data_IF_267304128694
#
_entry.id   IF_267304128694
#
_cell.length_a   1.000
_cell.length_b   1.000
_cell.length_c   1.000
_cell.angle_alpha   90.00
_cell.angle_beta   90.00
_cell.angle_gamma   90.00
#
_symmetry.space_group_name_H-M   'P 1'
#
loop_
_entity.id
_entity.type
_entity.pdbx_description
1 polymer ?
#
# COMPACT_ATOMS: atom_id res chain seq x y z
N UNK A 1 -46.45 17.37 -2.49
CA UNK A 1 -45.85 17.52 -3.26
C UNK A 1 -44.30 17.27 -2.44
N UNK A 2 -44.15 16.45 -1.65
CA UNK A 2 -43.01 16.00 -0.93
C UNK A 2 -41.52 15.42 -1.72
N UNK A 3 -40.26 16.50 -1.44
CA UNK A 3 -39.23 15.93 -2.76
C UNK A 3 -38.56 15.45 -1.22
N UNK A 4 -38.48 14.06 -1.68
CA UNK A 4 -37.75 13.04 -0.67
C UNK A 4 -36.02 12.80 -1.30
N UNK A 5 -35.30 13.93 -0.40
CA UNK A 5 -34.33 13.42 -0.34
C UNK A 5 -32.92 12.56 0.88
N UNK A 6 -33.16 11.89 -0.47
CA UNK A 6 -32.39 10.86 0.64
C UNK A 6 -30.94 10.68 -0.17
N UNK A 7 -30.23 12.01 0.53
CA UNK A 7 -28.43 11.78 0.64
C UNK A 7 -27.92 10.08 1.13
N UNK A 8 -28.17 9.62 0.30
CA UNK A 8 -27.44 8.23 0.79
C UNK A 8 -26.32 8.43 1.37
N UNK A 9 -25.76 8.69 2.70
CA UNK A 9 -24.31 8.12 2.99
C UNK A 9 -23.92 7.33 2.62
N UNK A 10 -22.94 6.95 1.64
CA UNK A 10 -22.08 5.25 1.56
C UNK A 10 -21.39 4.74 3.10
N UNK A 11 -22.15 4.31 3.44
CA UNK A 11 -21.29 3.46 4.83
C UNK A 11 -20.86 2.51 4.51
N UNK A 12 -19.56 2.12 4.26
CA UNK A 12 -19.35 0.98 4.07
C UNK A 12 -20.10 -0.29 4.67
N UNK A 13 -20.18 -1.26 4.39
CA UNK A 13 -21.20 -2.06 5.28
C UNK A 13 -19.85 -3.36 5.72
N UNK A 14 -18.82 -2.81 6.24
CA UNK A 14 -18.03 -3.59 7.64
C UNK A 14 -18.61 -3.52 8.79
N UNK A 15 -20.27 -4.34 9.07
CA UNK A 15 -19.81 -5.04 10.28
C UNK A 15 -19.34 -6.30 11.05
N UNK A 16 -17.60 -5.98 10.98
CA UNK A 16 -17.28 -6.63 11.44
C UNK A 16 -18.31 -7.12 13.08
N UNK A 17 -18.58 -8.40 13.27
CA UNK A 17 -18.62 -8.42 14.82
C UNK A 17 -17.86 -8.03 15.55
N UNK A 18 -17.97 -7.45 16.81
CA UNK A 18 -16.92 -6.88 17.81
C UNK A 18 -16.13 -7.86 18.14
N UNK A 19 -14.98 -8.08 17.82
CA UNK A 19 -13.95 -8.52 18.19
C UNK A 19 -13.56 -8.66 19.94
N UNK A 20 -14.17 -9.90 20.67
CA UNK A 20 -14.76 -9.44 22.06
C UNK A 20 -13.54 -8.68 22.79
N UNK A 21 -13.79 -7.58 23.32
CA UNK A 21 -12.70 -6.92 23.92
C UNK A 21 -12.17 -8.17 24.87
N UNK A 22 -10.81 -7.87 24.99
CA UNK A 22 -10.28 -9.16 25.81
C UNK A 22 -10.62 -8.14 27.37
N UNK A 23 -10.58 -9.16 28.60
CA UNK A 23 -11.18 -8.69 29.48
C UNK A 23 -10.14 -8.02 30.09
N UNK A 24 -10.97 -7.03 30.39
CA UNK A 24 -10.17 -5.56 31.37
C UNK A 24 -8.95 -5.78 31.81
N UNK A 25 -7.75 -5.38 31.36
CA UNK A 25 -6.32 -5.58 31.86
C UNK A 25 -6.38 -4.44 33.01
N UNK A 26 -6.31 -5.04 34.04
CA UNK A 26 -6.22 -3.41 34.88
C UNK A 26 -4.79 -2.53 34.91
N UNK A 27 -5.94 -1.57 35.01
CA UNK A 27 -4.95 0.00 35.19
C UNK A 27 -3.34 -0.07 34.07
N UNK A 28 -4.15 0.23 32.76
CA UNK A 28 -3.01 0.15 31.90
C UNK A 28 -1.98 1.93 32.37
N UNK A 29 -0.65 1.59 32.33
CA UNK A 29 -0.22 2.84 32.45
C UNK A 29 -0.64 3.67 31.60
N UNK A 30 -0.92 5.32 32.22
CA UNK A 30 -1.25 5.91 31.50
C UNK A 30 0.07 6.60 30.48
N UNK A 31 -0.10 6.16 29.22
CA UNK A 31 1.05 6.43 28.40
C UNK A 31 0.90 7.61 27.77
N UNK A 32 1.00 8.76 28.07
CA UNK A 32 1.23 9.81 27.24
C UNK A 32 1.03 9.95 26.43
N UNK A 33 -0.14 10.01 25.09
CA UNK A 33 0.10 10.00 23.87
C UNK A 33 1.13 10.45 23.33
N UNK A 34 2.04 10.26 22.10
CA UNK A 34 3.51 10.72 22.05
C UNK A 34 2.67 11.78 20.96
N UNK A 35 3.76 13.27 21.05
CA UNK A 35 3.54 13.61 19.85
C UNK A 35 4.87 13.92 19.20
N UNK A 36 4.54 12.56 17.64
CA UNK A 36 4.98 12.41 16.53
C UNK A 36 5.49 13.67 16.12
N UNK A 37 5.41 14.64 15.87
CA UNK A 37 5.56 15.79 15.36
C UNK A 37 6.55 16.58 16.16
N UNK A 38 6.23 16.69 17.27
CA UNK A 38 7.36 17.38 17.86
C UNK A 38 8.86 16.84 18.56
N UNK A 39 8.26 15.01 18.11
CA UNK A 39 9.59 14.45 18.40
C UNK A 39 10.61 14.56 17.02
N UNK A 40 9.98 14.20 15.81
CA UNK A 40 10.80 14.59 14.85
C UNK A 40 11.56 15.62 14.81
N UNK A 41 10.20 16.89 15.11
CA UNK A 41 10.97 18.51 15.41
C UNK A 41 12.03 18.43 16.56
N UNK A 42 12.14 17.44 17.62
CA UNK A 42 13.33 17.25 18.53
C UNK A 42 14.16 16.74 18.43
N UNK A 43 14.50 15.90 16.86
CA UNK A 43 15.65 14.84 16.77
C UNK A 43 15.39 13.47 17.72
N UNK A 44 14.45 13.49 18.02
CA UNK A 44 14.17 12.15 18.62
C UNK A 44 13.48 11.12 17.44
N UNK A 45 12.96 11.24 16.56
CA UNK A 45 12.58 10.47 15.47
C UNK A 45 13.26 10.24 14.24
N UNK A 46 13.75 9.24 13.94
CA UNK A 46 14.58 9.15 12.79
C UNK A 46 13.56 8.64 11.75
N UNK A 47 13.22 9.38 11.02
CA UNK A 47 12.47 8.70 9.45
C UNK A 47 13.48 7.58 8.85
N UNK A 48 13.01 6.80 8.11
CA UNK A 48 13.81 5.71 7.39
C UNK A 48 13.81 6.47 6.23
N UNK A 49 15.38 5.96 5.60
CA UNK A 49 15.93 7.13 4.88
C UNK A 49 15.84 5.54 3.71
N UNK A 50 15.41 5.68 2.29
CA UNK A 50 15.84 4.80 0.92
C UNK A 50 16.99 5.06 -0.02
N UNK A 51 17.75 4.16 0.18
CA UNK A 51 18.72 3.78 -1.06
C UNK A 51 18.63 4.98 -1.52
N UNK A 52 19.88 5.40 -2.23
CA UNK A 52 19.80 6.47 -3.24
C UNK A 52 19.12 5.53 -5.13
N UNK A 53 19.83 4.55 -4.90
CA UNK A 53 19.57 3.91 -6.43
C UNK A 53 17.80 4.18 -6.49
N UNK A 54 17.24 3.44 -5.00
CA UNK A 54 15.78 3.57 -5.53
C UNK A 54 15.17 5.17 -5.81
N UNK A 55 15.59 6.29 -5.32
CA UNK A 55 15.13 7.35 -5.41
C UNK A 55 15.57 8.00 -7.10
N UNK A 56 16.79 7.23 -7.62
CA UNK A 56 16.80 7.41 -9.01
C UNK A 56 15.87 6.65 -9.78
N UNK A 57 15.51 5.37 -9.47
CA UNK A 57 14.72 4.59 -10.23
C UNK A 57 13.47 5.18 -10.68
N UNK A 58 12.97 5.71 -9.13
CA UNK A 58 11.79 5.98 -8.77
C UNK A 58 11.62 7.38 -9.86
N UNK A 59 12.51 8.62 -9.81
CA UNK A 59 12.84 9.07 -11.12
C UNK A 59 12.74 9.25 -12.24
N UNK A 60 13.11 8.26 -13.02
CA UNK A 60 13.15 7.40 -13.86
C UNK A 60 12.42 6.93 -14.29
N UNK A 61 11.59 6.05 -13.91
CA UNK A 61 10.15 5.52 -14.17
C UNK A 61 8.83 6.30 -14.63
N UNK A 62 9.18 7.62 -13.85
CA UNK A 62 8.14 9.00 -14.73
C UNK A 62 8.11 8.89 -15.85
N UNK A 63 9.34 8.73 -17.05
CA UNK A 63 9.48 8.45 -18.32
C UNK A 63 9.06 6.70 -18.81
N UNK A 64 7.58 6.87 -19.77
CA UNK A 64 7.04 5.80 -19.75
C UNK A 64 8.39 5.43 -21.01
N UNK A 65 9.76 5.97 -21.50
CA UNK A 65 10.41 5.28 -22.32
C UNK A 65 11.88 5.02 -21.76
N UNK A 66 11.63 4.96 -20.48
CA UNK A 66 12.97 5.45 -19.98
C UNK A 66 13.84 3.59 -20.42
N UNK A 67 15.41 3.78 -20.20
CA UNK A 67 16.51 3.70 -21.09
C UNK A 67 16.32 2.51 -20.08
N UNK A 68 16.46 1.23 -20.18
CA UNK A 68 17.01 0.25 -19.31
C UNK A 68 18.20 0.12 -18.69
N UNK A 69 18.85 0.85 -19.69
CA UNK A 69 20.75 0.77 -18.72
C UNK A 69 20.73 1.62 -18.07
N UNK A 70 19.65 2.80 -17.70
CA UNK A 70 19.93 3.64 -16.33
C UNK A 70 19.01 2.76 -15.27
N UNK A 71 18.23 1.90 -15.48
CA UNK A 71 18.21 0.98 -14.13
C UNK A 71 19.21 0.14 -13.89
N UNK A 72 20.00 -0.19 -14.85
CA UNK A 72 20.70 -1.70 -14.88
C UNK A 72 21.50 -0.98 -14.17
N UNK A 73 22.81 0.40 -14.56
CA UNK A 73 23.50 1.03 -14.30
C UNK A 73 23.37 1.40 -12.53
N UNK A 74 22.21 2.17 -12.32
CA UNK A 74 21.70 2.42 -10.81
C UNK A 74 21.76 1.19 -10.15
N UNK A 75 20.92 -0.15 -10.21
CA UNK A 75 21.66 -1.09 -9.78
C UNK A 75 22.72 -1.85 -9.89
N UNK A 76 23.40 -1.49 -10.60
CA UNK A 76 25.01 -2.14 -10.33
C UNK A 76 26.06 -1.64 -9.25
N UNK A 77 25.35 -0.05 -8.73
CA UNK A 77 25.75 0.57 -7.49
C UNK A 77 25.42 -0.16 -6.28
N UNK A 78 24.58 -1.07 -6.77
CA UNK A 78 23.79 -1.86 -5.04
C UNK A 78 23.94 -3.42 -5.45
N UNK A 79 24.72 -4.31 -5.10
CA UNK A 79 24.86 -5.55 -5.30
C UNK A 79 23.60 -6.36 -4.53
N UNK A 80 23.14 -5.97 -3.08
CA UNK A 80 22.62 -6.41 -2.56
C UNK A 80 20.98 -6.42 -2.96
N UNK A 81 20.65 -5.12 -3.13
CA UNK A 81 19.10 -4.83 -3.81
C UNK A 81 19.21 -5.12 -5.25
N UNK A 82 20.19 -5.27 -6.01
CA UNK A 82 20.12 -6.35 -7.42
C UNK A 82 20.09 -7.94 -6.95
N UNK A 83 20.55 -8.82 -5.92
CA UNK A 83 20.49 -9.60 -5.30
C UNK A 83 19.00 -9.83 -5.05
N UNK A 84 18.31 -9.40 -4.23
CA UNK A 84 16.71 -8.59 -3.89
C UNK A 84 15.96 -8.95 -5.10
N UNK A 85 16.62 -7.66 -5.70
CA UNK A 85 15.44 -7.58 -6.96
C UNK A 85 15.60 -8.91 -7.82
N UNK A 86 16.19 -9.59 -8.38
CA UNK A 86 16.62 -10.75 -9.04
C UNK A 86 15.82 -11.79 -8.42
N UNK A 87 15.48 -11.95 -6.96
CA UNK A 87 14.96 -13.03 -5.96
C UNK A 87 13.31 -12.52 -6.07
N UNK A 88 12.77 -11.03 -5.95
CA UNK A 88 11.73 -10.92 -6.44
C UNK A 88 11.44 -11.05 -8.20
N UNK A 89 11.75 -10.74 -8.88
CA UNK A 89 11.75 -10.93 -10.30
C UNK A 89 11.42 -12.86 -10.50
N UNK A 90 12.01 -13.08 -10.08
CA UNK A 90 12.38 -14.83 -10.15
C UNK A 90 10.75 -15.83 -9.24
N UNK A 91 10.09 -14.95 -8.69
CA UNK A 91 9.06 -15.29 -7.77
C UNK A 91 7.95 -15.65 -8.64
N UNK A 92 7.08 -16.71 -8.38
CA UNK A 92 6.12 -17.06 -9.12
C UNK A 92 5.04 -15.73 -9.55
N UNK A 93 5.01 -14.58 -8.62
CA UNK A 93 4.16 -13.58 -9.60
C UNK A 93 4.87 -12.89 -10.40
N UNK A 94 5.92 -12.73 -10.65
CA UNK A 94 6.58 -12.35 -12.36
C UNK A 94 6.56 -13.29 -13.35
N UNK A 95 6.03 -14.04 -12.96
CA UNK A 95 6.05 -15.70 -14.26
C UNK A 95 7.52 -16.32 -14.37
N UNK A 96 8.00 -16.69 -13.47
CA UNK A 96 9.30 -17.67 -12.90
C UNK A 96 9.24 -18.85 -13.48
N UNK A 97 8.79 -19.12 -14.68
CA UNK A 97 9.10 -20.21 -15.37
C UNK A 97 10.66 -20.59 -16.03
N UNK A 98 10.92 -19.27 -16.43
CA UNK A 98 13.07 -19.39 -16.22
C UNK A 98 13.49 -18.44 -15.37
N UNK A 99 14.64 -18.90 -14.73
CA UNK A 99 14.73 -18.42 -13.99
C UNK A 99 16.00 -16.89 -14.39
N UNK A 100 15.82 -15.91 -14.08
CA UNK A 100 16.51 -14.55 -14.31
C UNK A 100 17.78 -14.87 -13.89
N UNK A 101 18.99 -14.80 -14.57
CA UNK A 101 20.31 -15.12 -13.37
C UNK A 101 20.67 -13.27 -13.31
N UNK A 102 20.49 -12.44 -14.47
CA UNK A 102 21.06 -11.07 -14.45
C UNK A 102 19.61 -10.13 -14.37
N UNK A 103 20.47 -8.95 -14.37
CA UNK A 103 19.30 -7.54 -14.86
C UNK A 103 18.65 -7.76 -15.89
N UNK A 104 19.85 -7.99 -17.38
CA UNK A 104 19.74 -7.62 -18.23
C UNK A 104 18.52 -8.52 -18.45
N UNK A 105 18.30 -10.35 -18.13
CA UNK A 105 17.46 -11.07 -18.41
C UNK A 105 16.15 -10.30 -17.64
N UNK A 106 15.94 -9.81 -16.79
CA UNK A 106 15.18 -9.35 -16.19
C UNK A 106 14.48 -8.72 -17.05
N UNK A 107 15.00 -7.63 -17.87
CA UNK A 107 14.99 -6.73 -18.52
C UNK A 107 14.15 -7.09 -19.79
N UNK A 108 14.73 -8.20 -20.53
CA UNK A 108 14.39 -8.84 -21.38
C UNK A 108 13.40 -9.46 -21.43
N UNK A 109 12.76 -9.88 -20.11
CA UNK A 109 11.48 -11.49 -19.84
C UNK A 109 10.12 -9.96 -19.44
N UNK A 110 10.96 -9.01 -18.74
CA UNK A 110 9.23 -8.55 -17.44
C UNK A 110 9.40 -6.75 -18.31
N UNK A 111 10.29 -6.43 -18.79
CA UNK A 111 10.62 -5.32 -19.34
C UNK A 111 10.99 -4.08 -18.05
N UNK A 112 11.44 -2.87 -18.72
CA UNK A 112 12.18 -1.87 -18.27
C UNK A 112 11.24 -1.43 -16.87
N UNK A 113 10.05 -1.24 -16.83
CA UNK A 113 8.92 -0.94 -16.05
C UNK A 113 8.53 -1.25 -15.28
N UNK A 114 8.80 -2.67 -15.33
CA UNK A 114 8.14 -3.43 -14.37
C UNK A 114 9.51 -4.15 -13.28
N UNK A 115 10.70 -3.95 -14.32
CA UNK A 115 12.06 -3.90 -13.13
C UNK A 115 11.88 -2.90 -12.06
N UNK A 116 11.76 -1.82 -12.68
CA UNK A 116 12.09 -0.09 -11.64
C UNK A 116 10.74 -0.67 -10.67
N UNK A 117 9.39 -1.34 -11.00
CA UNK A 117 8.83 -1.12 -9.97
C UNK A 117 8.85 -2.22 -8.46
N UNK A 118 10.13 -3.22 -9.08
CA UNK A 118 10.61 -4.68 -8.49
C UNK A 118 11.93 -3.81 -7.34
N UNK A 119 12.55 -3.20 -7.96
CA UNK A 119 13.41 -1.92 -7.61
C UNK A 119 12.81 -1.14 -6.21
N UNK A 120 11.66 -0.16 -6.49
CA UNK A 120 10.85 0.13 -5.50
C UNK A 120 10.69 -0.59 -4.44
N UNK A 121 9.75 -1.96 -4.90
CA UNK A 121 9.81 -2.76 -3.50
C UNK A 121 10.39 -3.13 -2.82
N UNK A 122 11.78 -3.66 -3.16
CA UNK A 122 13.11 -4.65 -2.51
C UNK A 122 13.83 -3.53 -2.03
N UNK A 123 13.96 -2.11 -2.48
CA UNK A 123 14.82 -1.18 -2.04
C UNK A 123 13.74 -0.57 -0.64
N UNK A 124 12.62 0.07 -0.97
CA UNK A 124 11.79 0.30 0.07
C UNK A 124 11.77 -0.86 1.32
N UNK A 125 11.39 -2.16 0.65
CA UNK A 125 11.36 -2.78 2.12
C UNK A 125 12.48 -3.52 2.52
N UNK A 126 13.65 -2.76 2.15
CA UNK A 126 15.09 -3.06 2.75
C UNK A 126 15.37 -1.63 3.54
N UNK A 127 14.46 -0.87 3.62
CA UNK A 127 14.66 0.28 4.55
C UNK A 127 14.28 0.03 5.78
N UNK A 128 13.44 -0.80 6.06
CA UNK A 128 12.57 -1.44 7.32
C UNK A 128 13.44 -2.62 7.62
N UNK A 129 13.97 -2.77 8.88
CA UNK A 129 14.62 -3.49 9.60
C UNK A 129 13.45 -4.36 10.48
N UNK A 130 13.77 -4.97 11.45
CA UNK A 130 12.39 -6.09 12.06
C UNK A 130 12.22 -4.46 12.68
N UNK A 131 10.44 -5.11 12.66
CA UNK A 131 9.92 -4.24 13.41
C UNK A 131 8.81 -4.94 14.64
N UNK A 132 8.75 -4.31 15.80
CA UNK A 132 8.14 -5.48 16.85
C UNK A 132 6.77 -5.68 16.54
N UNK A 133 6.52 -6.69 16.67
CA UNK A 133 4.60 -7.34 16.44
C UNK A 133 3.72 -7.29 14.74
N UNK A 134 5.32 -6.94 13.54
CA UNK A 134 4.54 -6.76 12.80
C UNK A 134 5.55 -7.83 11.73
N UNK A 135 4.76 -9.18 11.31
CA UNK A 135 4.99 -9.59 10.05
C UNK A 135 5.16 -9.00 8.91
N UNK A 136 7.01 -8.83 8.56
CA UNK A 136 7.09 -8.24 7.25
C UNK A 136 6.89 -8.60 6.15
N UNK A 137 7.35 -10.28 6.24
CA UNK A 137 6.39 -10.73 5.11
C UNK A 137 5.26 -10.63 4.68
N UNK A 138 4.54 -10.86 5.60
CA UNK A 138 2.88 -10.88 5.27
C UNK A 138 2.59 -9.23 4.99
N UNK A 139 2.99 -8.27 5.57
CA UNK A 139 3.10 -6.68 5.55
C UNK A 139 3.22 -6.26 3.77
N UNK A 140 4.63 -6.69 3.24
CA UNK A 140 4.84 -6.64 1.73
C UNK A 140 3.99 -7.18 1.24
N UNK A 141 4.14 -8.25 1.13
CA UNK A 141 2.78 -9.44 0.49
C UNK A 141 1.36 -8.40 0.25
N UNK A 142 0.97 -7.79 0.81
CA UNK A 142 -0.43 -7.10 1.14
C UNK A 142 -0.02 -5.70 0.94
N UNK A 143 0.94 -5.51 0.38
CA UNK A 143 1.24 -3.75 -0.20
C UNK A 143 1.77 -4.10 -0.90
N UNK A 144 2.37 -5.25 -2.01
CA UNK A 144 2.32 -5.43 -3.20
C UNK A 144 1.03 -6.04 -4.01
N UNK A 145 0.01 -6.64 -3.30
CA UNK A 145 -1.06 -6.51 -4.04
C UNK A 145 -1.99 -5.48 -4.42
N UNK A 146 -1.54 -4.42 -3.42
CA UNK A 146 -2.33 -3.32 -3.26
C UNK A 146 -1.60 -2.37 -4.50
N UNK A 147 -0.21 -2.08 -4.58
CA UNK A 147 0.66 -1.79 -5.58
C UNK A 147 -0.17 -1.97 -7.14
N UNK A 148 -0.16 -3.49 -6.57
CA UNK A 148 -0.81 -3.94 -8.32
C UNK A 148 -1.79 -4.04 -8.38
N UNK A 149 -3.02 -3.96 -7.97
CA UNK A 149 -4.58 -3.86 -7.68
C UNK A 149 -4.14 -2.11 -8.40
N UNK A 150 -3.49 -1.16 -7.86
CA UNK A 150 -3.66 0.21 -8.05
C UNK A 150 -2.94 0.32 -9.49
N UNK A 151 -2.01 -0.47 -9.96
CA UNK A 151 -1.42 -0.37 -11.27
C UNK A 151 -2.52 -0.55 -12.43
N UNK A 152 -3.41 -1.63 -11.85
CA UNK A 152 -4.11 -2.12 -12.65
C UNK A 152 -5.44 -1.68 -12.98
N UNK A 153 -6.04 -1.26 -11.69
CA UNK A 153 -7.23 0.14 -11.91
C UNK A 153 -6.94 1.53 -12.68
N UNK A 154 -5.64 2.03 -12.34
CA UNK A 154 -5.70 3.48 -12.94
C UNK A 154 -5.86 3.67 -14.38
N UNK A 155 -5.13 2.92 -15.04
CA UNK A 155 -5.62 3.33 -16.21
C UNK A 155 -7.30 3.26 -16.48
N UNK A 156 -7.71 2.50 -16.31
CA UNK A 156 -9.66 2.76 -16.51
C UNK A 156 -10.08 4.18 -15.95
N UNK A 157 -9.36 4.30 -14.37
CA UNK A 157 -9.60 5.57 -13.59
C UNK A 157 -9.13 6.81 -13.73
N UNK A 158 -8.31 6.94 -14.72
CA UNK A 158 -7.46 8.04 -15.41
C UNK A 158 -6.67 8.31 -14.19
N UNK A 159 -6.07 7.30 -13.62
CA UNK A 159 -4.83 7.78 -12.88
C UNK A 159 -3.86 7.93 -13.65
N UNK A 160 -2.18 8.68 -13.42
CA UNK A 160 -1.25 7.96 -13.29
C UNK A 160 -0.30 6.59 -12.67
N UNK A 161 -0.32 5.99 -13.74
CA UNK A 161 0.18 4.12 -13.32
C UNK A 161 1.39 4.20 -12.21
N UNK A 162 2.08 4.66 -12.41
CA UNK A 162 3.22 4.89 -11.61
C UNK A 162 2.47 5.74 -10.05
N UNK A 163 2.55 6.56 -10.29
CA UNK A 163 2.06 7.40 -8.98
C UNK A 163 1.12 6.32 -7.91
N UNK A 164 0.13 5.48 -8.52
CA UNK A 164 -0.86 4.71 -8.78
C UNK A 164 -0.06 3.25 -7.94
N UNK A 165 0.86 2.67 -8.62
CA UNK A 165 1.96 1.79 -8.04
C UNK A 165 2.63 2.03 -6.61
N UNK A 166 3.13 3.08 -6.62
CA UNK A 166 3.40 3.95 -5.53
C UNK A 166 2.84 4.05 -4.44
N UNK A 167 1.56 4.71 -4.43
CA UNK A 167 0.80 5.25 -3.24
C UNK A 167 -0.10 3.34 -3.08
N UNK A 168 0.06 2.30 -3.61
CA UNK A 168 -0.67 1.41 -3.19
C UNK A 168 0.29 0.32 -2.66
N UNK A 169 1.64 0.36 -2.74
CA UNK A 169 3.10 0.57 -2.21
C UNK A 169 3.29 0.39 -1.02
N UNK A 170 3.40 2.04 -0.81
CA UNK A 170 3.26 2.60 0.52
C UNK A 170 2.12 3.32 1.61
N UNK A 171 0.96 2.76 1.12
CA UNK A 171 0.13 3.38 2.07
C UNK A 171 -0.19 3.12 3.43
N UNK A 172 0.75 2.00 3.36
CA UNK A 172 0.72 1.85 5.23
C UNK A 172 2.02 1.99 6.05
N UNK A 173 3.05 2.35 5.04
CA UNK A 173 4.33 2.49 5.68
C UNK A 173 4.78 2.92 6.55
N UNK A 174 3.82 4.62 6.95
CA UNK A 174 3.59 4.81 8.31
C UNK A 174 2.86 3.96 9.56
N UNK A 175 2.43 2.99 9.30
CA UNK A 175 2.39 2.46 10.28
C UNK A 175 3.44 1.38 10.90
N UNK A 176 4.22 0.66 9.99
CA UNK A 176 5.60 0.54 10.17
C UNK A 176 7.09 1.84 11.03
N UNK A 177 6.96 2.83 10.78
CA UNK A 177 7.04 3.92 11.36
C UNK A 177 7.08 4.20 12.69
N UNK A 178 5.71 4.12 12.93
CA UNK A 178 4.74 4.50 14.01
C UNK A 178 5.45 3.26 15.18
N UNK A 179 5.28 1.73 14.72
CA UNK A 179 5.58 0.54 15.23
C UNK A 179 7.43 0.67 15.69
N UNK A 180 7.50 0.83 14.77
CA UNK A 180 9.29 1.49 14.95
C UNK A 180 9.34 2.25 16.06
N UNK A 181 9.07 3.15 15.95
CA UNK A 181 9.30 4.80 16.65
C UNK A 181 9.04 4.41 18.66
N UNK A 182 7.83 3.60 18.20
CA UNK A 182 6.74 3.16 19.67
C UNK A 182 6.92 1.91 19.82
N UNK A 183 7.67 1.06 20.19
CA UNK A 183 7.72 -0.21 20.12
C UNK A 183 6.99 -0.69 21.30
N UNK A 184 6.76 -0.08 22.65
CA UNK A 184 5.92 -0.27 23.70
C UNK A 184 4.56 -0.24 23.90
N UNK A 185 4.24 0.79 22.80
CA UNK A 185 2.85 1.47 22.85
C UNK A 185 2.50 0.14 21.80
N UNK A 186 3.40 0.21 20.18
CA UNK A 186 2.69 -0.60 19.54
C UNK A 186 2.66 -2.32 19.81
N UNK A 187 3.62 -2.49 20.72
CA UNK A 187 3.41 -4.35 21.23
C UNK A 187 1.76 -4.42 22.08
N UNK A 188 1.58 -3.42 22.93
CA UNK A 188 0.54 -2.96 23.66
C UNK A 188 -0.52 -2.96 22.98
N UNK A 189 -1.08 -2.29 21.86
CA UNK A 189 -2.08 -1.73 21.29
C UNK A 189 -2.34 -3.04 19.89
N UNK A 190 -1.21 -3.37 19.47
CA UNK A 190 -1.32 -4.50 18.08
C UNK A 190 -1.66 -5.79 18.67
N UNK A 191 -1.21 -6.19 19.89
CA UNK A 191 -1.29 -7.84 20.46
C UNK A 191 -2.88 -7.97 20.48
N UNK A 192 -3.78 -6.46 20.79
CA UNK A 192 -4.91 -6.88 20.83
C UNK A 192 -5.91 -6.42 19.48
N UNK A 193 -5.14 -5.96 18.59
CA UNK A 193 -6.20 -5.67 17.25
C UNK A 193 -5.41 -6.25 16.43
N UNK A 194 -4.96 -7.16 15.90
CA UNK A 194 -4.10 -8.16 14.89
C UNK A 194 -4.50 -7.60 13.41
N UNK A 195 -6.19 -7.20 13.27
CA UNK A 195 -6.62 -7.38 12.40
C UNK A 195 -7.16 -6.25 11.77
N UNK A 196 -7.08 -4.90 12.56
CA UNK A 196 -7.76 -3.54 12.04
C UNK A 196 -6.90 -3.37 10.89
N UNK A 197 -7.35 -2.28 10.36
CA UNK A 197 -6.30 -1.77 8.53
C UNK A 197 -7.32 -0.84 8.29
N UNK A 198 -6.84 0.14 7.31
CA UNK A 198 -7.84 1.39 7.01
C UNK A 198 -7.89 2.43 7.97
N UNK A 199 -9.37 2.68 7.74
CA UNK A 199 -9.66 3.91 8.64
C UNK A 199 -9.74 3.50 10.35
N UNK A 200 -10.14 2.16 10.56
CA UNK A 200 -10.08 1.61 11.86
C UNK A 200 -8.63 1.49 12.44
N UNK A 201 -7.58 0.84 11.67
CA UNK A 201 -6.44 1.22 12.24
C UNK A 201 -6.11 2.80 12.21
N UNK A 202 -6.11 3.44 11.61
CA UNK A 202 -5.90 4.93 11.61
C UNK A 202 -6.71 5.68 12.46
N UNK A 203 -7.97 5.18 13.27
CA UNK A 203 -8.41 5.24 14.37
C UNK A 203 -7.94 5.28 15.92
N UNK A 204 -7.83 3.81 15.64
CA UNK A 204 -6.89 3.48 16.72
C UNK A 204 -5.25 3.60 16.90
N UNK A 205 -4.51 4.36 16.03
CA UNK A 205 -3.35 4.73 16.53
C UNK A 205 -3.20 6.78 16.70
N UNK A 206 -4.15 6.93 15.66
CA UNK A 206 -4.62 8.57 16.15
C UNK A 206 -4.63 8.43 18.18
N UNK A 207 -5.34 7.57 18.50
CA UNK A 207 -6.14 7.61 19.76
C UNK A 207 -5.00 7.03 20.79
N UNK A 208 -3.95 6.05 20.51
CA UNK A 208 -2.55 5.62 20.93
C UNK A 208 -1.78 6.34 20.99
N UNK A 209 -1.27 7.01 19.20
CA UNK A 209 0.14 7.51 18.89
C UNK A 209 -0.09 8.76 18.70
N UNK A 210 -1.44 9.80 19.13
CA UNK A 210 -2.22 11.41 18.52
C UNK A 210 -1.78 11.50 17.06
N UNK A 211 -0.91 10.60 16.07
CA UNK A 211 -1.25 10.80 14.84
C UNK A 211 -1.24 9.25 13.75
N UNK A 212 -2.07 8.99 12.75
CA UNK A 212 -2.21 7.70 12.08
C UNK A 212 -1.13 7.67 11.17
N UNK A 213 -1.07 6.36 10.16
CA UNK A 213 -0.26 6.15 9.74
C UNK A 213 -0.08 6.49 8.31
N UNK A 214 -1.75 7.33 8.11
CA UNK A 214 -1.78 7.65 6.68
C UNK A 214 -0.90 9.09 6.51
N UNK A 215 -1.08 9.69 7.73
CA UNK A 215 -0.53 10.93 7.99
C UNK A 215 1.56 11.13 8.12
N UNK A 216 1.66 9.76 8.78
CA UNK A 216 2.88 9.78 9.16
C UNK A 216 3.88 9.03 7.57
N UNK A 217 3.03 8.13 7.19
CA UNK A 217 3.59 8.13 5.43
C UNK A 217 3.59 8.76 4.46
N UNK A 218 2.32 10.22 4.37
CA UNK A 218 2.39 11.20 3.58
C UNK A 218 3.49 12.17 4.34
N UNK A 219 4.03 12.48 5.04
CA UNK A 219 5.21 12.95 5.32
C UNK A 219 6.80 12.50 5.27
N UNK A 220 6.28 10.93 5.68
CA UNK A 220 7.92 10.57 5.15
C UNK A 220 8.26 10.56 3.32
N UNK A 221 6.97 10.33 2.66
CA UNK A 221 6.73 10.41 1.24
C UNK A 221 7.13 11.61 0.57
N UNK A 222 7.09 12.92 1.46
CA UNK A 222 7.26 14.22 1.28
C UNK A 222 8.83 14.35 0.92
N UNK A 223 9.26 13.57 2.61
CA UNK A 223 10.85 13.45 2.83
C UNK A 223 11.88 12.92 1.85
N UNK A 224 11.21 11.59 0.81
CA UNK A 224 12.04 11.33 0.44
C UNK A 224 12.07 11.59 -0.67
N UNK A 225 11.09 12.51 -1.19
CA UNK A 225 11.39 13.49 -2.76
C UNK A 225 10.14 12.51 -3.35
N UNK A 226 9.22 11.41 -3.53
CA UNK A 226 8.54 11.32 -3.95
C UNK A 226 7.13 12.08 -4.75
N UNK A 227 6.88 12.26 -5.48
CA UNK A 227 5.37 13.38 -6.37
C UNK A 227 4.15 13.80 -4.79
N UNK A 228 4.27 14.74 -5.09
CA UNK A 228 3.02 15.75 -4.01
C UNK A 228 1.85 14.88 -4.25
N UNK A 229 1.56 14.44 -5.17
CA UNK A 229 0.09 13.44 -5.27
C UNK A 229 0.11 12.49 -4.80
N UNK A 230 1.61 12.15 -4.49
CA UNK A 230 1.37 10.19 -3.95
C UNK A 230 1.20 10.56 -2.34
N UNK A 231 1.90 11.73 -1.78
CA UNK A 231 1.78 11.63 -0.47
C UNK A 231 0.30 12.35 -0.16
N UNK A 232 -0.30 13.04 -0.76
CA UNK A 232 -1.69 13.33 -0.33
C UNK A 232 -2.67 12.45 -0.91
N UNK A 233 -2.53 11.42 -1.68
CA UNK A 233 -3.29 10.26 -1.27
C UNK A 233 -3.22 9.68 -0.60
N UNK A 234 -1.84 9.22 -0.20
CA UNK A 234 -1.72 8.65 1.29
C UNK A 234 -2.50 9.58 2.32
N UNK A 235 -2.30 10.51 2.34
CA UNK A 235 -2.57 11.00 3.79
C UNK A 235 -4.34 11.08 3.21
N UNK A 236 -5.03 11.14 2.53
CA UNK A 236 -6.38 10.39 2.21
C UNK A 236 -6.92 9.32 2.30
N UNK A 237 -5.77 8.53 2.39
CA UNK A 237 -6.23 6.83 2.30
C UNK A 237 -6.94 6.55 3.85
N UNK A 238 -6.97 7.37 4.76
CA UNK A 238 -7.39 6.87 6.03
C UNK A 238 -8.72 7.29 6.63
N UNK A 239 -9.13 8.47 5.48
CA UNK A 239 -10.27 9.44 5.93
C UNK A 239 -11.19 9.27 4.78
N UNK A 240 -12.80 8.77 5.04
CA UNK A 240 -13.80 8.64 4.02
C UNK A 240 -13.69 9.46 3.04
N UNK A 241 -13.86 8.32 1.26
CA UNK A 241 -13.73 9.03 0.05
C UNK A 241 -14.97 9.92 0.14
N UNK A 242 -14.17 11.28 -0.60
CA UNK A 242 -14.80 12.45 -0.66
C UNK A 242 -15.55 12.35 -1.94
N UNK A 243 -16.85 13.01 -2.31
CA UNK A 243 -17.55 12.74 -3.32
C UNK A 243 -16.52 13.74 -4.82
N UNK A 244 -15.62 14.52 -4.21
CA UNK A 244 -14.77 15.60 -4.96
C UNK A 244 -13.45 14.56 -4.97
N UNK A 245 -12.89 13.31 -4.58
CA UNK A 245 -11.71 12.50 -5.23
C UNK A 245 -11.81 12.13 -6.59
N UNK A 246 -10.16 12.55 -6.55
CA UNK A 246 -9.83 12.66 -7.74
C UNK A 246 -9.47 11.34 -8.29
N UNK A 247 -8.83 10.81 -9.49
CA UNK A 247 -8.65 9.21 -9.69
C UNK A 247 -7.49 8.93 -9.19
N UNK A 248 -6.62 9.26 -9.01
CA UNK A 248 -5.48 8.42 -7.73
C UNK A 248 -6.30 8.18 -6.59
N UNK A 249 -6.88 9.27 -5.42
CA UNK A 249 -7.46 8.57 -4.41
C UNK A 249 -8.53 7.72 -4.70
N UNK A 250 -9.24 7.24 -5.97
CA UNK A 250 -10.30 6.30 -6.25
C UNK A 250 -9.39 5.43 -6.36
N UNK A 251 -8.14 5.41 -7.04
CA UNK A 251 -7.74 4.04 -7.45
C UNK A 251 -7.13 3.15 -6.10
N UNK A 252 -6.34 4.36 -5.31
CA UNK A 252 -5.51 3.82 -4.07
C UNK A 252 -6.91 3.03 -3.11
N UNK A 253 -8.10 3.89 -3.04
CA UNK A 253 -8.65 3.01 -2.19
C UNK A 253 -9.93 1.56 -2.80
N UNK A 254 -9.83 1.56 -4.15
CA UNK A 254 -10.05 1.07 -4.69
C UNK A 254 -9.16 -0.71 -4.27
N UNK A 255 -7.69 -0.30 -4.94
CA UNK A 255 -6.97 -1.21 -4.76
C UNK A 255 -6.55 -1.99 -3.12
N UNK A 256 -6.37 -0.99 -2.21
CA UNK A 256 -6.90 -1.57 -0.95
C UNK A 256 -7.73 -2.37 -0.67
N UNK A 257 -9.04 -2.07 -1.03
CA UNK A 257 -10.37 -2.99 -0.64
C UNK A 257 -9.87 -4.61 -1.51
N UNK A 258 -9.73 -4.58 -2.89
CA UNK A 258 -9.29 -5.43 -3.47
C UNK A 258 -8.07 -6.73 -2.38
N UNK A 259 -6.60 -5.70 -2.53
CA UNK A 259 -6.12 -6.76 -1.11
C UNK A 259 -6.56 -6.87 0.44
N UNK A 260 -7.19 -6.20 0.68
CA UNK A 260 -7.89 -6.57 1.95
C UNK A 260 -9.14 -7.83 1.87
N UNK A 261 -9.70 -8.03 0.44
CA UNK A 261 -10.46 -9.37 -0.09
C UNK A 261 -10.05 -10.40 -0.17
N UNK A 262 -8.94 -10.10 -1.12
CA UNK A 262 -7.40 -11.27 -1.13
C UNK A 262 -7.24 -11.72 -0.41
N UNK A 263 -6.57 -10.91 0.79
CA UNK A 263 -5.95 -11.17 2.12
C UNK A 263 -7.18 -12.26 3.40
N UNK A 264 -8.40 -11.69 3.36
CA UNK A 264 -9.71 -12.76 3.78
C UNK A 264 -9.57 -13.80 2.53
N UNK A 265 -8.99 -14.18 1.60
CA UNK A 265 -9.81 -15.20 0.28
C UNK A 265 -11.35 -15.01 0.26
N UNK A 266 -11.57 -13.56 -0.48
CA UNK A 266 -12.81 -13.27 -0.23
C UNK A 266 -13.28 -13.83 -1.68
N UNK A 267 -14.18 -13.89 -2.02
CA UNK A 267 -14.66 -14.45 -3.75
C UNK A 267 -14.71 -13.25 -4.66
N UNK A 268 -14.71 -13.15 -5.49
CA UNK A 268 -14.44 -11.68 -6.26
C UNK A 268 -16.15 -11.90 -6.42
N UNK A 269 -16.87 -12.01 -6.07
CA UNK A 269 -18.03 -11.18 -5.75
C UNK A 269 -18.33 -10.19 -4.99
N UNK A 270 -17.91 -11.34 -3.62
CA UNK A 270 -17.85 -10.08 -2.55
C UNK A 270 -16.69 -8.76 -2.47
N UNK A 271 -15.59 -8.91 -2.97
CA UNK A 271 -14.36 -8.11 -3.81
C UNK A 271 -15.17 -7.40 -4.60
N UNK A 272 -16.15 -7.22 -5.54
CA UNK A 272 -16.78 -6.52 -6.24
C UNK A 272 -17.69 -5.46 -5.45
N UNK A 273 -18.78 -6.40 -4.44
CA UNK A 273 -19.24 -5.08 -3.80
C UNK A 273 -18.66 -4.73 -3.13
N UNK A 274 -17.35 -4.59 -2.55
CA UNK A 274 -17.11 -3.50 -1.78
C UNK A 274 -16.04 -2.35 -2.53
N UNK A 275 -16.44 -2.57 -3.79
CA UNK A 275 -15.99 -1.12 -4.76
C UNK A 275 -16.15 -0.57 -4.76
N UNK A 276 -16.20 1.16 -4.63
CA UNK A 276 -16.74 2.39 -4.75
C UNK A 276 -17.96 2.32 -5.67
N UNK A 277 -19.02 2.67 -5.99
CA UNK A 277 -19.81 2.88 -7.32
C UNK A 277 -19.38 3.31 -8.41
N UNK A 278 -18.55 4.85 -8.27
CA UNK A 278 -17.75 4.70 -9.47
C UNK A 278 -16.97 4.00 -10.12
N UNK A 279 -16.36 3.07 -9.27
CA UNK A 279 -15.77 2.16 -9.87
C UNK A 279 -16.09 0.80 -10.70
N UNK A 280 -17.13 1.06 -10.20
CA UNK A 280 -18.14 -0.84 -10.61
C UNK A 280 -18.61 -0.10 -11.60
N UNK A 281 -18.78 1.01 -11.80
CA UNK A 281 -19.30 1.28 -13.00
C UNK A 281 -18.56 1.58 -14.13
N UNK A 282 -16.82 1.23 -13.94
CA UNK A 282 -15.77 1.42 -15.09
C UNK A 282 -15.92 -0.07 -14.99
N UNK A 283 -16.00 -1.01 -14.30
CA UNK A 283 -16.15 -2.30 -14.83
C UNK A 283 -17.05 -3.20 -14.58
N UNK A 284 -18.17 -2.66 -14.71
CA UNK A 284 -19.61 -3.47 -15.13
C UNK A 284 -19.44 -3.87 -16.70
N UNK A 285 -20.21 -4.50 -16.74
CA UNK A 285 -20.68 -5.58 -18.00
C UNK A 285 -22.48 -4.79 -17.98
N UNK A 286 -23.06 -5.43 -19.24
CA UNK A 286 -24.27 -4.65 -19.42
C UNK A 286 -25.26 -4.87 -18.78
N UNK A 287 -25.64 -6.15 -17.35
CA UNK A 287 -26.26 -6.77 -16.28
C UNK A 287 -26.10 -6.04 -15.29
N UNK A 288 -24.68 -5.09 -15.36
CA UNK A 288 -24.23 -4.52 -14.30
C UNK A 288 -23.35 -5.55 -13.04
N UNK A 289 -23.25 -6.10 -13.87
CA UNK A 289 -22.33 -7.74 -12.69
C UNK A 289 -20.74 -7.08 -13.01
N UNK A 290 -19.85 -7.31 -12.52
CA UNK A 290 -18.32 -7.52 -12.63
C UNK A 290 -17.94 -7.97 -14.45
N UNK A 291 -17.52 -7.09 -15.56
CA UNK A 291 -16.59 -7.58 -16.90
C UNK A 291 -15.67 -8.58 -16.57
N UNK A 292 -15.46 -9.21 -17.15
CA UNK A 292 -13.95 -9.82 -17.50
C UNK A 292 -12.40 -9.61 -17.40
N UNK A 293 -12.55 -8.00 -17.17
CA UNK A 293 -11.56 -7.39 -17.19
C UNK A 293 -11.46 -7.41 -15.41
N UNK A 294 -12.30 -7.28 -14.96
CA UNK A 294 -12.65 -6.99 -13.17
C UNK A 294 -11.89 -8.67 -12.68
N UNK A 295 -12.67 -9.73 -13.27
CA UNK A 295 -12.39 -10.77 -13.25
C UNK A 295 -11.09 -11.37 -13.55
N UNK A 296 -10.57 -10.87 -14.34
CA UNK A 296 -8.88 -11.44 -14.60
C UNK A 296 -8.08 -10.57 -13.57
N UNK A 297 -8.81 -9.59 -13.48
CA UNK A 297 -7.66 -8.49 -12.34
C UNK A 297 -7.55 -9.42 -11.03
N UNK A 298 -8.75 -9.70 -10.57
CA UNK A 298 -8.77 -10.45 -9.28
C UNK A 298 -8.49 -11.49 -9.20
N UNK A 299 -8.31 -12.62 -9.92
CA UNK A 299 -7.51 -13.93 -10.32
C UNK A 299 -6.20 -13.52 -10.30
N UNK A 300 -5.47 -12.55 -10.65
CA UNK A 300 -4.22 -12.63 -10.90
C UNK A 300 -3.59 -11.91 -9.59
N UNK A 301 -4.21 -10.83 -8.61
CA UNK A 301 -4.66 -10.41 -7.43
C UNK A 301 -4.81 -11.18 -6.51
N UNK A 302 -5.32 -12.25 -6.90
CA UNK A 302 -5.34 -13.86 -5.82
C UNK A 302 -4.17 -14.91 -5.76
N UNK A 303 -3.37 -14.90 -7.16
CA UNK A 303 -2.49 -15.40 -7.62
C UNK A 303 -1.04 -14.37 -6.99
N UNK A 304 -1.54 -13.78 -6.69
CA UNK A 304 -0.03 -13.06 -6.23
C UNK A 304 0.60 -13.74 -4.62
N UNK A 305 1.52 -13.61 -5.18
CA UNK A 305 2.09 -14.59 -3.49
C UNK A 305 4.09 -14.21 -4.12
N UNK A 306 4.20 -12.94 -3.90
CA UNK A 306 5.83 -12.76 -3.61
C UNK A 306 6.15 -13.28 -2.33
N UNK A 307 7.50 -13.80 -2.62
CA UNK A 307 8.18 -13.99 -1.24
C UNK A 307 9.25 -13.09 -0.97
N UNK A 308 8.88 -12.44 -0.34
CA UNK A 308 9.94 -10.77 -0.33
C UNK A 308 11.08 -11.20 0.76
#
# INVERSE_FOLDING_TARGET
>A
MQSDDRSATYVPAFTLEPVKKAAAVDAAPVIRAPNFINDIAAGKVELPTIPRVVQQVAAALRDPDVDARKIGAALAQDPVLSAKVLRLANSSFFGGQRPMASIDAAVALIGTQALGRLVLAGGVSSSFGAVPGIDLPTFWRDALIAATAAQRLAPRLGAEVEEAYVSGLLHTTGHLILCKTYPDIADFVFTGYAVARGAELAAIEQENFGIDHANVGALWIETIGFPQAVADTIRNAAQPLAASAGPLDLTLRSACALAAAVARKDEAGVAWAALPPAVQARYAGADGQPDAAFDKLYEVLQETQPKI
#
